data_IF_094937073252
#
_entry.id   IF_094937073252
#
_cell.length_a   1.000
_cell.length_b   1.000
_cell.length_c   1.000
_cell.angle_alpha   90.00
_cell.angle_beta   90.00
_cell.angle_gamma   90.00
#
_symmetry.space_group_name_H-M   'P 1'
#
loop_
_entity.id
_entity.type
_entity.pdbx_description
1 polymer ?
#
# COMPACT_ATOMS: atom_id res chain seq x y z
N UNK A 1 10.27 13.51 -27.75
CA UNK A 1 9.64 12.40 -27.94
C UNK A 1 8.75 12.38 -26.74
N UNK A 2 7.19 12.31 -26.94
CA UNK A 2 6.80 11.93 -25.54
C UNK A 2 6.32 10.60 -25.45
N UNK A 3 7.01 10.16 -24.30
CA UNK A 3 6.69 8.73 -23.92
C UNK A 3 5.66 8.40 -22.82
N UNK A 4 5.11 7.03 -22.55
CA UNK A 4 4.69 6.70 -21.29
C UNK A 4 5.93 5.90 -20.30
N UNK A 5 5.75 7.00 -18.96
CA UNK A 5 6.69 6.46 -18.28
C UNK A 5 6.01 6.32 -16.83
N UNK A 6 6.78 4.48 -16.36
CA UNK A 6 6.16 4.74 -15.22
C UNK A 6 7.32 4.74 -14.12
N UNK A 7 6.64 5.06 -13.02
CA UNK A 7 7.05 5.82 -11.86
C UNK A 7 6.92 5.00 -10.69
N UNK A 8 7.34 3.93 -10.22
CA UNK A 8 6.64 3.22 -9.06
C UNK A 8 8.53 2.64 -7.92
N UNK A 9 7.99 3.44 -6.96
CA UNK A 9 8.93 4.19 -5.80
C UNK A 9 8.15 4.03 -4.30
N UNK A 10 9.11 3.94 -3.24
CA UNK A 10 8.84 4.58 -2.08
C UNK A 10 7.91 5.97 -1.67
N UNK A 11 8.80 6.94 -2.15
CA UNK A 11 8.35 8.26 -1.62
C UNK A 11 8.63 9.20 -2.35
N UNK A 12 8.01 10.03 -3.91
CA UNK A 12 8.08 10.79 -4.12
C UNK A 12 7.14 12.45 -3.55
N UNK A 13 7.63 13.78 -4.15
CA UNK A 13 6.93 14.58 -3.67
C UNK A 13 5.78 15.38 -4.94
N UNK A 14 4.31 15.20 -4.81
CA UNK A 14 3.55 15.25 -5.68
C UNK A 14 3.35 16.81 -5.72
N UNK A 15 3.32 17.51 -7.41
CA UNK A 15 2.80 18.73 -7.11
C UNK A 15 1.57 19.12 -6.93
N UNK A 16 0.85 18.23 -6.48
CA UNK A 16 -0.41 18.43 -5.81
C UNK A 16 -0.62 18.22 -4.47
N UNK A 17 0.96 17.83 -3.59
CA UNK A 17 0.92 18.19 -2.12
C UNK A 17 0.87 16.91 -1.77
N UNK A 18 0.21 15.65 -2.77
CA UNK A 18 0.21 14.26 -2.09
C UNK A 18 1.46 13.62 -2.57
N UNK A 19 1.44 12.52 -1.74
CA UNK A 19 3.14 10.95 -1.95
C UNK A 19 2.70 10.46 -3.19
N UNK A 20 3.52 10.55 -4.34
CA UNK A 20 3.82 9.83 -5.48
C UNK A 20 4.52 9.17 -5.49
N UNK A 21 4.76 8.40 -6.01
CA UNK A 21 5.41 6.44 -6.20
C UNK A 21 4.31 5.63 -7.06
N UNK A 22 3.63 5.87 -7.88
CA UNK A 22 2.77 4.30 -8.55
C UNK A 22 2.24 5.16 -9.44
N UNK A 23 2.89 6.03 -10.23
CA UNK A 23 2.82 7.08 -11.03
C UNK A 23 2.90 6.04 -12.90
N UNK A 24 1.53 6.50 -13.50
CA UNK A 24 1.88 6.51 -15.31
C UNK A 24 1.63 7.77 -15.63
N UNK A 25 2.82 8.53 -16.28
CA UNK A 25 2.97 9.86 -16.66
C UNK A 25 3.58 9.45 -18.19
N UNK A 26 2.65 10.77 -18.77
CA UNK A 26 2.66 11.02 -20.63
C UNK A 26 4.09 12.24 -20.45
N UNK A 27 5.19 11.55 -20.55
CA UNK A 27 5.98 12.56 -20.10
C UNK A 27 6.76 12.60 -21.87
N UNK A 28 8.02 14.31 -21.63
CA UNK A 28 9.08 14.67 -22.58
C UNK A 28 10.04 15.14 -21.46
N UNK A 29 11.26 15.52 -22.82
CA UNK A 29 12.50 16.26 -21.24
C UNK A 29 11.97 17.19 -20.50
N UNK A 30 10.66 18.06 -20.49
CA UNK A 30 10.99 19.12 -20.23
C UNK A 30 9.50 18.92 -19.26
N UNK A 31 8.64 18.30 -20.24
CA UNK A 31 7.36 18.34 -19.28
C UNK A 31 6.53 17.19 -19.12
N UNK A 32 5.56 16.95 -18.41
CA UNK A 32 5.09 15.51 -17.85
C UNK A 32 3.33 16.02 -17.56
N UNK A 33 2.72 14.95 -17.70
CA UNK A 33 1.19 15.08 -17.42
C UNK A 33 1.37 13.66 -16.46
N UNK A 34 0.43 13.78 -15.67
CA UNK A 34 -0.10 12.35 -15.15
C UNK A 34 -1.38 11.52 -15.59
N UNK A 35 -1.31 10.58 -16.46
CA UNK A 35 -2.30 9.86 -17.19
C UNK A 35 -2.93 8.93 -16.09
N UNK A 36 -2.10 7.75 -15.47
CA UNK A 36 -2.99 7.46 -14.32
C UNK A 36 -2.08 7.41 -13.00
N UNK A 37 -2.63 6.78 -12.09
CA UNK A 37 -2.05 6.38 -10.93
C UNK A 37 -2.82 5.27 -10.14
N UNK A 38 -1.59 4.49 -8.86
CA UNK A 38 -2.35 3.54 -8.21
C UNK A 38 -3.33 4.52 -7.38
N UNK A 39 -4.33 3.77 -6.91
CA UNK A 39 -5.40 4.33 -5.95
C UNK A 39 -4.82 5.14 -4.68
N UNK A 40 -5.13 6.55 -4.63
CA UNK A 40 -4.76 6.75 -3.74
C UNK A 40 -5.20 6.19 -2.13
N UNK A 41 -4.47 6.64 -1.35
CA UNK A 41 -4.93 6.03 0.55
C UNK A 41 -3.59 6.78 1.52
N UNK A 42 -4.86 6.96 2.39
CA UNK A 42 -4.08 7.89 3.82
C UNK A 42 -3.16 7.22 4.48
N UNK A 43 -2.22 7.97 5.08
CA UNK A 43 -0.60 7.07 5.62
C UNK A 43 -0.94 7.87 6.80
N UNK A 44 -1.91 6.76 8.15
CA UNK A 44 -2.06 7.63 9.36
C UNK A 44 -0.38 7.46 10.03
N UNK A 45 0.01 7.70 11.74
CA UNK A 45 0.94 7.37 12.14
C UNK A 45 2.14 8.61 11.63
N UNK A 46 1.84 9.90 10.98
CA UNK A 46 2.89 10.64 10.31
C UNK A 46 4.19 10.25 10.10
N UNK A 47 5.04 10.01 10.70
CA UNK A 47 7.10 9.81 10.48
C UNK A 47 6.90 8.59 10.80
N UNK A 48 6.00 7.86 11.76
CA UNK A 48 5.93 6.48 11.87
C UNK A 48 5.80 5.41 10.24
N UNK A 49 4.79 6.34 9.71
CA UNK A 49 4.27 5.18 8.38
C UNK A 49 5.94 5.23 7.67
N UNK A 50 7.16 5.77 7.82
CA UNK A 50 7.71 5.87 6.85
C UNK A 50 9.01 4.44 7.13
N UNK A 51 8.61 3.76 8.77
CA UNK A 51 9.43 2.70 8.95
C UNK A 51 8.65 1.85 9.72
N UNK A 52 7.30 1.45 9.83
CA UNK A 52 6.04 0.91 10.38
C UNK A 52 5.47 0.58 9.00
N UNK A 53 5.56 -0.27 8.18
CA UNK A 53 4.78 -1.24 6.95
C UNK A 53 3.59 -0.85 7.78
N UNK A 54 2.94 -1.29 8.96
CA UNK A 54 1.77 -1.52 9.56
C UNK A 54 0.62 -0.46 10.00
N UNK A 55 1.33 1.17 9.70
CA UNK A 55 0.63 2.08 9.21
C UNK A 55 0.01 2.32 8.17
N UNK A 56 1.06 2.16 6.83
CA UNK A 56 0.33 1.76 5.48
C UNK A 56 -0.74 1.06 5.43
N UNK A 57 -0.54 -0.31 6.04
CA UNK A 57 -1.76 -1.20 5.95
C UNK A 57 -2.84 -0.81 6.63
N UNK A 58 -2.97 -0.29 7.43
CA UNK A 58 -4.24 0.69 8.21
C UNK A 58 -4.57 1.65 7.35
N UNK A 59 -4.08 2.26 6.43
CA UNK A 59 -4.24 3.37 5.65
C UNK A 59 -4.81 2.31 4.67
N UNK A 60 -4.65 1.86 3.82
CA UNK A 60 -4.81 1.25 3.17
C UNK A 60 -6.39 0.00 3.36
N UNK A 61 -6.69 -0.44 4.46
CA UNK A 61 -7.98 -0.85 5.07
C UNK A 61 -8.88 -0.11 5.42
N UNK A 62 -8.60 1.16 5.16
CA UNK A 62 -9.02 1.98 6.07
C UNK A 62 -9.78 2.54 4.91
N UNK A 63 -9.04 2.87 3.31
CA UNK A 63 -9.42 3.32 2.59
C UNK A 63 -9.84 2.73 1.53
N UNK A 64 -10.17 1.04 2.05
CA UNK A 64 -11.03 -0.03 1.45
C UNK A 64 -12.05 -0.31 1.67
N UNK A 65 -12.64 0.74 3.50
CA UNK A 65 -13.83 0.29 3.94
C UNK A 65 -13.49 -0.97 4.69
N UNK A 66 -12.43 -1.43 4.96
CA UNK A 66 -12.19 -2.66 5.36
C UNK A 66 -11.55 -2.71 7.04
N UNK A 67 -12.51 -3.23 8.26
CA UNK A 67 -12.19 -3.18 9.50
C UNK A 67 -10.54 -3.99 9.31
N UNK A 68 -10.09 -3.55 10.42
CA UNK A 68 -8.60 -4.05 11.07
C UNK A 68 -8.98 -5.33 11.95
N UNK A 69 -10.43 -5.17 12.48
CA UNK A 69 -10.52 -6.88 13.10
C UNK A 69 -10.83 -7.73 12.52
N UNK A 70 -10.17 -8.98 12.67
CA UNK A 70 -10.38 -10.13 11.95
C UNK A 70 -8.92 -10.07 11.07
N UNK A 71 -8.50 -9.26 11.01
CA UNK A 71 -6.87 -9.53 9.98
C UNK A 71 -5.74 -9.76 10.87
N UNK A 72 -5.22 -10.07 10.49
CA UNK A 72 -3.26 -10.24 11.28
C UNK A 72 -3.10 -8.87 11.93
N UNK A 73 -3.26 -7.57 10.96
CA UNK A 73 -2.88 -6.74 11.67
C UNK A 73 -3.27 -6.16 12.73
N UNK A 74 -4.36 -6.70 13.05
CA UNK A 74 -5.04 -6.30 14.51
C UNK A 74 -4.09 -6.17 16.08
N UNK A 75 -2.93 -7.73 15.95
CA UNK A 75 -2.41 -7.90 16.46
C UNK A 75 -1.39 -7.29 16.09
N UNK A 76 -0.99 -6.29 15.49
CA UNK A 76 0.04 -5.49 15.58
C UNK A 76 0.62 -4.09 15.97
N UNK A 77 -0.84 -3.88 17.03
CA UNK A 77 -0.75 -2.82 17.59
C UNK A 77 -1.71 -2.30 18.71
N UNK A 78 -1.30 -1.61 19.67
CA UNK A 78 -1.85 -2.02 20.64
C UNK A 78 -3.22 -0.91 21.00
N UNK A 79 -3.93 -1.02 21.95
CA UNK A 79 -5.62 -0.67 21.49
C UNK A 79 -5.41 1.01 21.27
N UNK A 80 -4.46 1.85 22.15
CA UNK A 80 -4.59 3.00 22.33
C UNK A 80 -4.14 3.50 21.14
N UNK A 81 -2.83 2.73 20.57
CA UNK A 81 -1.79 3.12 18.84
C UNK A 81 -3.70 3.34 17.91
N UNK A 82 -4.22 1.71 17.80
CA UNK A 82 -5.31 1.89 16.81
C UNK A 82 -6.74 3.13 17.37
N UNK A 83 -6.87 3.82 18.54
CA UNK A 83 -7.50 4.12 18.88
C UNK A 83 -6.80 6.14 18.59
N UNK A 84 -5.69 5.86 18.25
CA UNK A 84 -5.04 7.07 17.94
C UNK A 84 -5.57 7.26 16.27
N UNK A 85 -4.85 6.19 15.65
CA UNK A 85 -4.80 6.20 14.51
C UNK A 85 -6.33 6.27 13.59
N UNK A 86 -7.48 5.64 14.70
CA UNK A 86 -8.71 5.59 13.77
C UNK A 86 -9.28 7.14 13.97
N UNK A 87 -8.72 8.26 14.99
CA UNK A 87 -9.54 9.96 15.39
C UNK A 87 -8.14 10.19 13.75
N UNK A 88 -6.96 10.12 13.89
CA UNK A 88 -6.14 10.68 12.58
C UNK A 88 -7.21 10.17 11.00
N UNK A 89 -7.18 8.98 10.80
CA UNK A 89 -7.91 8.61 9.67
C UNK A 89 -9.42 9.93 9.69
N UNK A 90 -10.15 9.20 10.58
CA UNK A 90 -11.63 10.09 10.47
C UNK A 90 -11.40 11.49 10.40
N UNK A 91 -10.32 12.09 11.27
CA UNK A 91 -10.34 13.75 11.40
C UNK A 91 -9.25 14.29 9.88
N UNK A 92 -8.51 13.62 9.11
CA UNK A 92 -7.59 13.69 8.17
C UNK A 92 -6.39 14.35 8.70
N UNK A 93 -6.19 13.86 9.89
CA UNK A 93 -5.19 14.67 10.69
C UNK A 93 -4.09 14.16 10.52
N UNK A 94 -3.21 14.36 10.06
CA UNK A 94 -1.46 14.17 9.54
C UNK A 94 -1.44 12.37 8.89
N UNK A 95 -2.33 12.94 8.05
CA UNK A 95 -3.07 11.43 7.22
C UNK A 95 -2.89 11.96 5.80
N UNK A 96 -1.30 11.88 5.43
CA UNK A 96 -0.70 12.33 3.62
C UNK A 96 -1.33 11.18 3.04
N UNK A 97 -2.04 11.89 1.81
CA UNK A 97 -2.23 10.60 1.05
C UNK A 97 -1.04 10.31 -0.17
N UNK A 98 -1.07 9.27 -0.15
CA UNK A 98 0.31 8.45 -1.23
C UNK A 98 -0.58 7.31 -2.25
N UNK A 99 0.00 7.84 -3.48
CA UNK A 99 -0.23 6.92 -4.35
C UNK A 99 1.14 5.82 -5.03
N UNK A 100 1.48 5.77 -3.78
CA UNK A 100 3.19 4.93 -3.57
C UNK A 100 3.18 3.68 -3.99
N UNK A 101 3.59 3.27 -4.92
CA UNK A 101 4.24 1.23 -5.14
C UNK A 101 4.55 0.71 -3.68
N UNK A 102 5.45 1.62 -2.99
CA UNK A 102 6.45 0.88 -2.13
C UNK A 102 5.66 1.04 -0.79
N UNK A 103 4.77 1.75 -0.50
CA UNK A 103 4.17 1.70 0.56
C UNK A 103 3.01 0.75 0.28
N UNK A 104 2.51 0.54 -1.17
CA UNK A 104 1.31 -0.29 -1.26
C UNK A 104 1.84 -1.65 -0.90
N UNK A 105 3.31 -2.42 -1.11
CA UNK A 105 4.13 -2.91 -1.02
C UNK A 105 4.43 -3.45 0.33
N UNK A 106 4.17 -2.18 1.15
CA UNK A 106 4.85 -2.34 3.02
C UNK A 106 3.69 -2.51 3.12
N UNK A 107 2.33 -2.49 2.68
CA UNK A 107 1.12 -2.72 3.53
C UNK A 107 0.60 -3.86 3.49
N UNK A 108 0.97 -4.71 2.06
CA UNK A 108 0.85 -5.63 1.46
C UNK A 108 1.65 -7.10 2.64
N UNK A 109 3.24 -6.62 2.94
CA UNK A 109 3.38 -7.21 3.46
C UNK A 109 3.25 -7.52 4.82
N UNK A 110 2.82 -6.23 5.44
CA UNK A 110 2.22 -6.35 7.04
C UNK A 110 0.85 -6.68 6.91
N UNK A 111 0.23 -6.69 6.18
CA UNK A 111 -1.03 -7.29 6.26
C UNK A 111 -1.06 -9.00 6.30
N UNK A 112 0.18 -9.62 5.25
CA UNK A 112 0.13 -10.69 5.51
C UNK A 112 1.28 -11.28 6.25
N UNK A 113 1.71 -10.40 7.50
CA UNK A 113 2.58 -10.67 8.46
C UNK A 113 3.87 -10.95 8.48
N UNK A 114 4.26 -10.27 7.20
CA UNK A 114 5.97 -10.90 6.88
C UNK A 114 6.98 -9.62 7.69
N UNK A 115 5.93 -8.81 8.07
CA UNK A 115 6.88 -7.13 8.29
C UNK A 115 5.74 -6.12 8.59
N UNK A 116 5.87 -5.81 10.07
CA UNK A 116 5.34 -4.66 10.68
C UNK A 116 6.99 -3.39 11.14
N UNK A 117 7.81 -3.82 10.91
CA UNK A 117 8.49 -2.80 11.17
C UNK A 117 9.81 -2.57 10.66
N UNK A 118 10.04 -1.83 9.91
CA UNK A 118 11.44 -1.94 9.48
C UNK A 118 12.71 -1.45 9.69
N UNK A 119 13.78 -2.23 9.63
CA UNK A 119 15.21 -2.25 10.62
C UNK A 119 15.98 -1.26 9.58
N UNK A 120 15.41 -1.49 7.64
CA UNK A 120 16.25 -0.75 7.03
C UNK A 120 15.05 -0.31 5.90
N UNK A 121 15.60 0.12 5.10
CA UNK A 121 14.60 1.01 3.89
C UNK A 121 14.47 -0.17 2.84
N UNK A 122 13.09 -0.17 2.52
CA UNK A 122 12.11 -1.14 1.78
C UNK A 122 12.31 -2.82 1.89
N UNK A 123 12.86 -3.21 3.54
CA UNK A 123 12.87 -4.36 3.75
C UNK A 123 11.22 -4.97 3.65
N UNK A 124 9.95 -4.79 4.00
CA UNK A 124 9.23 -5.13 4.08
C UNK A 124 8.43 -5.70 2.62
N UNK A 125 9.09 -4.54 1.66
CA UNK A 125 9.19 -5.05 0.20
C UNK A 125 9.78 -6.18 -0.21
N UNK A 126 10.86 -5.91 -0.18
CA UNK A 126 12.42 -7.28 -0.50
C UNK A 126 11.40 -8.39 0.57
N UNK A 127 10.85 -8.82 1.70
CA UNK A 127 10.65 -9.96 2.43
C UNK A 127 9.20 -10.36 1.73
N UNK A 128 8.53 -9.12 0.98
CA UNK A 128 7.25 -10.02 0.79
C UNK A 128 7.96 -10.34 -1.05
N UNK A 129 8.62 -9.87 -1.72
CA UNK A 129 9.11 -10.37 -3.13
C UNK A 129 9.83 -11.93 -2.58
N UNK A 130 10.52 -11.86 -1.47
CA UNK A 130 11.02 -13.01 -1.39
C UNK A 130 10.12 -14.39 -1.21
N UNK A 131 8.83 -13.78 -0.35
CA UNK A 131 7.95 -14.85 -0.22
C UNK A 131 7.26 -15.15 -1.47
N UNK A 132 6.98 -14.21 -2.45
CA UNK A 132 6.63 -14.62 -3.57
C UNK A 132 7.37 -15.31 -5.11
N UNK A 133 8.59 -15.21 -4.53
CA UNK A 133 9.95 -15.64 -4.97
C UNK A 133 9.79 -17.73 -5.00
N UNK A 134 8.98 -18.29 -3.82
CA UNK A 134 9.24 -19.34 -3.62
C UNK A 134 7.74 -20.22 -4.15
N UNK A 135 6.96 -19.45 -4.67
CA UNK A 135 5.46 -19.45 -5.08
C UNK A 135 5.61 -20.97 -6.33
N UNK A 136 4.84 -21.85 -6.51
CA UNK A 136 5.18 -22.14 -8.11
C UNK A 136 3.65 -22.03 -8.87
N UNK A 137 2.40 -21.21 -8.38
CA UNK A 137 1.25 -21.02 -8.79
C UNK A 137 1.09 -19.65 -8.80
N UNK A 138 0.74 -19.10 -9.60
CA UNK A 138 0.32 -17.34 -9.55
C UNK A 138 -1.31 -17.33 -9.34
N UNK A 139 -1.29 -16.94 -8.22
CA UNK A 139 -2.86 -16.45 -7.94
C UNK A 139 -3.66 -14.57 -8.72
N UNK A 140 -4.77 -15.22 -9.15
CA UNK A 140 -5.29 -13.89 -9.76
C UNK A 140 -5.67 -12.50 -8.58
N UNK A 141 -4.75 -11.14 -9.18
CA UNK A 141 -5.16 -10.40 -8.18
C UNK A 141 -5.66 -9.63 -8.99
N UNK A 142 -7.05 -9.23 -9.06
CA UNK A 142 -7.80 -8.38 -10.08
C UNK A 142 -7.34 -7.09 -9.56
N UNK A 143 -6.99 -6.44 -11.07
CA UNK A 143 -6.49 -4.68 -10.49
C UNK A 143 -7.20 -4.13 -12.10
N UNK A 144 -8.08 -3.18 -11.94
CA UNK A 144 -8.88 -2.10 -12.69
C UNK A 144 -8.56 -0.97 -12.87
N UNK A 145 -8.46 -0.51 -13.85
CA UNK A 145 -7.54 1.39 -14.17
C UNK A 145 -9.13 1.90 -14.63
N UNK A 146 -9.71 2.23 -13.25
CA UNK A 146 -10.98 3.53 -13.85
C UNK A 146 -10.57 4.39 -13.68
N UNK A 147 -10.76 5.81 -14.70
CA UNK A 147 -11.04 7.15 -14.68
C UNK A 147 -9.37 7.73 -14.71
N UNK A 148 -8.78 6.64 -14.72
CA UNK A 148 -6.83 6.73 -14.48
C UNK A 148 -6.37 6.65 -13.22
N UNK A 149 -7.63 6.02 -12.65
CA UNK A 149 -6.78 5.27 -11.06
C UNK A 149 -6.93 3.79 -11.24
N UNK A 150 -6.11 3.13 -11.25
CA UNK A 150 -5.58 1.65 -10.98
C UNK A 150 -6.24 1.38 -9.73
N UNK A 151 -7.19 0.43 -9.20
CA UNK A 151 -7.67 -0.01 -8.30
C UNK A 151 -7.24 -1.03 -7.59
N UNK A 152 -6.47 -0.76 -6.77
CA UNK A 152 -5.70 -1.98 -5.66
C UNK A 152 -6.68 -2.50 -4.90
N UNK A 153 -8.13 -2.51 -4.56
CA UNK A 153 -8.95 -2.96 -3.46
C UNK A 153 -9.16 -4.24 -4.33
N UNK A 154 -10.07 -4.57 -5.04
CA UNK A 154 -10.56 -5.73 -5.60
C UNK A 154 -9.25 -6.85 -4.84
N UNK A 155 -8.10 -6.87 -5.46
CA UNK A 155 -6.62 -7.59 -4.92
C UNK A 155 -6.48 -7.41 -3.45
N UNK A 156 -6.88 -6.75 -2.97
CA UNK A 156 -6.16 -6.55 -1.48
C UNK A 156 -7.72 -7.45 -0.66
N UNK A 157 -8.94 -7.59 -1.31
CA UNK A 157 -10.18 -8.60 -0.65
C UNK A 157 -9.73 -9.66 -1.03
N UNK A 158 -9.25 -10.46 -1.88
CA UNK A 158 -8.96 -11.55 -2.43
C UNK A 158 -7.64 -11.91 -1.77
N UNK A 159 -6.43 -11.24 -1.27
CA UNK A 159 -5.66 -11.19 -0.48
C UNK A 159 -6.13 -11.95 0.53
N UNK A 160 -7.17 -11.14 1.23
CA UNK A 160 -7.67 -11.30 2.57
C UNK A 160 -8.39 -12.56 2.61
N UNK A 161 -9.01 -13.01 2.10
CA UNK A 161 -10.01 -13.88 1.78
C UNK A 161 -9.08 -15.27 1.96
N UNK A 162 -8.04 -14.94 1.11
CA UNK A 162 -7.08 -16.33 0.53
C UNK A 162 -6.34 -16.37 2.31
N UNK A 163 -6.22 -15.21 2.79
CA UNK A 163 -5.24 -15.61 4.11
C UNK A 163 -6.69 -16.23 5.12
N UNK A 164 -7.83 -16.31 4.78
CA UNK A 164 -8.97 -16.63 5.67
C UNK A 164 -9.19 -17.96 5.79
N UNK A 165 -8.70 -18.29 4.21
CA UNK A 165 -8.77 -19.60 4.28
C UNK A 165 -7.62 -20.67 4.85
N UNK A 166 -6.61 -19.93 5.43
CA UNK A 166 -5.18 -20.13 5.47
C UNK A 166 -4.31 -21.26 4.76
N UNK A 167 -4.73 -20.54 3.23
CA UNK A 167 -3.67 -20.18 2.18
C UNK A 167 -2.39 -20.07 2.70
N UNK A 168 -1.26 -20.64 2.18
CA UNK A 168 -0.05 -19.85 2.60
C UNK A 168 0.74 -18.65 1.76
N UNK A 169 1.25 -18.05 2.43
CA UNK A 169 1.94 -16.59 2.01
C UNK A 169 2.58 -17.05 0.83
N UNK A 170 3.24 -18.15 0.72
CA UNK A 170 3.62 -18.49 -0.77
C UNK A 170 3.22 -19.37 -1.87
N UNK A 171 1.59 -19.54 -1.40
CA UNK A 171 0.74 -19.98 -2.44
C UNK A 171 -0.11 -18.94 -2.84
N UNK A 172 0.00 -17.49 -2.32
CA UNK A 172 -1.12 -16.67 -2.60
C UNK A 172 -0.31 -15.76 -3.87
#
# INVERSE_FOLDING_TARGET
EEVLGVAWDGTGHGPDGTIWGGEFLLADRRDFARFARLRPFPLPGGELSIRQPRYAALGLLHAAGIPVAGTPLAAAFTKEELAVAATQLERGLNTPLTSSAGRLFDAVAALLGLRWRNAFEAQAAMDLEFAADSGDDAGVFPVALESGSLDWEPAIRVLLDELGNETPVAAL
#
